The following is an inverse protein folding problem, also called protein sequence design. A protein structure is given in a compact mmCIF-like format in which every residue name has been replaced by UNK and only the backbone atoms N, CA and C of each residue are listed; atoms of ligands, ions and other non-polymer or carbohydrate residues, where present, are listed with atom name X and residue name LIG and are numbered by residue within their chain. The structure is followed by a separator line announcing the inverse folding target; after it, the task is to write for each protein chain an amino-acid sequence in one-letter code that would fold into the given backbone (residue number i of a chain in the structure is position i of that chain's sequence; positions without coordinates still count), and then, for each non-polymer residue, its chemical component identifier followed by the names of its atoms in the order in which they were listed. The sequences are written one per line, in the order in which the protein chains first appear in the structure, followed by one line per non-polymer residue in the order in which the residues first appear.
data_IF_363144886247
#
_entry.id   IF_363144886247
#
_cell.length_a   1.000
_cell.length_b   1.000
_cell.length_c   1.000
_cell.angle_alpha   90.00
_cell.angle_beta   90.00
_cell.angle_gamma   90.00
#
_symmetry.space_group_name_H-M   'P 1'
#
loop_
_entity.id
_entity.type
_entity.pdbx_description
1 polymer ?
#
# COMPACT_ATOMS: atom_id res chain seq x y z
N UNK A 1 9.06 14.81 15.20
CA UNK A 1 8.59 13.86 14.04
C UNK A 1 7.31 14.47 14.23
N UNK A 2 6.64 15.45 13.42
CA UNK A 2 5.06 15.60 13.60
C UNK A 2 4.71 14.79 12.69
N UNK A 3 3.95 13.54 13.32
CA UNK A 3 2.94 12.78 12.66
C UNK A 3 1.43 13.43 13.17
N UNK A 4 0.41 13.43 12.51
CA UNK A 4 -0.91 13.81 12.39
C UNK A 4 -1.40 12.69 12.63
N UNK A 5 -2.04 12.66 14.20
CA UNK A 5 -2.93 11.48 14.37
C UNK A 5 -4.45 12.11 13.92
N UNK A 6 -4.98 11.04 13.58
CA UNK A 6 -6.59 11.28 13.13
C UNK A 6 -7.23 10.89 14.28
N UNK A 7 -7.65 12.04 15.32
CA UNK A 7 -8.14 11.60 16.43
C UNK A 7 -9.80 11.23 15.88
N UNK A 8 -10.71 12.45 14.96
CA UNK A 8 -11.68 11.99 14.27
C UNK A 8 -12.10 11.91 12.84
N UNK A 9 -12.39 10.49 13.08
CA UNK A 9 -12.49 10.26 11.59
C UNK A 9 -13.49 10.71 10.75
N UNK A 10 -14.33 11.83 11.34
CA UNK A 10 -15.77 12.04 11.16
C UNK A 10 -15.19 13.21 10.02
N UNK A 11 -14.15 13.56 9.86
CA UNK A 11 -14.05 14.63 8.99
C UNK A 11 -13.28 14.60 7.83
N UNK A 12 -12.64 13.57 7.90
CA UNK A 12 -11.29 13.18 6.56
C UNK A 12 -11.36 11.97 6.42
N UNK A 13 -11.54 11.13 7.28
CA UNK A 13 -11.50 10.07 6.77
C UNK A 13 -13.01 8.95 7.36
N UNK A 14 -13.60 8.45 6.39
CA UNK A 14 -14.32 7.57 6.55
C UNK A 14 -13.36 6.27 6.87
N UNK A 15 -13.76 6.03 7.99
CA UNK A 15 -13.51 4.46 8.35
C UNK A 15 -15.07 3.73 8.06
N UNK A 16 -14.80 3.84 6.97
CA UNK A 16 -16.22 2.52 6.19
C UNK A 16 -16.04 1.80 7.65
N UNK A 17 -17.34 2.11 8.97
CA UNK A 17 -17.73 0.23 9.57
C UNK A 17 -18.82 0.10 8.49
N UNK A 18 -18.45 -1.48 8.13
CA UNK A 18 -19.19 -2.19 7.45
C UNK A 18 -20.12 -3.24 8.28
N UNK A 19 -21.50 -3.18 8.52
CA UNK A 19 -22.60 -4.32 8.49
C UNK A 19 -21.64 -5.19 7.67
N UNK A 20 -21.61 -6.27 7.69
CA UNK A 20 -21.70 -7.53 6.76
C UNK A 20 -21.98 -7.59 5.66
N UNK A 21 -23.16 -5.99 5.34
CA UNK A 21 -23.77 -6.00 4.13
C UNK A 21 -23.49 -4.51 3.34
N UNK A 22 -22.58 -3.75 4.04
CA UNK A 22 -23.00 -2.53 3.13
C UNK A 22 -21.54 -2.72 2.39
N UNK A 23 -21.70 -1.74 1.23
CA UNK A 23 -20.41 -1.00 0.02
C UNK A 23 -20.13 -0.10 0.36
N UNK A 24 -18.69 0.05 0.12
CA UNK A 24 -17.85 1.52 0.30
C UNK A 24 -18.89 2.23 -0.54
N UNK A 25 -19.06 3.46 0.32
CA UNK A 25 -20.08 4.79 0.41
C UNK A 25 -18.48 5.38 -1.02
N UNK A 26 -20.01 6.16 -1.93
CA UNK A 26 -19.23 7.20 -2.69
C UNK A 26 -18.18 8.19 -2.10
N UNK A 27 -18.39 8.93 -0.98
CA UNK A 27 -17.75 9.85 -0.34
C UNK A 27 -16.50 9.68 -0.47
N UNK A 28 -15.38 8.46 -0.25
CA UNK A 28 -13.86 7.98 0.12
C UNK A 28 -14.05 8.14 -1.55
N UNK A 29 -14.80 7.91 -2.83
CA UNK A 29 -14.02 8.10 -4.14
C UNK A 29 -14.23 9.77 -4.68
N UNK A 30 -15.25 10.36 -4.03
CA UNK A 30 -15.11 11.84 -3.79
C UNK A 30 -14.13 12.67 -3.28
N UNK A 31 -13.43 12.00 -2.34
CA UNK A 31 -12.47 13.19 -1.49
C UNK A 31 -11.28 12.46 -2.13
N UNK A 32 -11.00 11.28 -3.42
CA UNK A 32 -9.75 10.83 -3.24
C UNK A 32 -9.83 11.57 -4.89
N UNK A 33 -10.93 11.46 -5.58
CA UNK A 33 -11.23 12.50 -7.42
C UNK A 33 -10.46 13.61 -6.98
N UNK A 34 -11.53 14.57 -5.87
CA UNK A 34 -10.90 15.84 -5.42
C UNK A 34 -9.68 16.01 -4.81
N UNK A 35 -8.79 15.41 -5.10
CA UNK A 35 -7.86 15.11 -4.50
C UNK A 35 -7.59 15.73 -2.72
N UNK A 36 -8.29 15.36 -1.87
CA UNK A 36 -8.35 15.96 -0.76
C UNK A 36 -7.73 14.80 0.63
N UNK A 37 -7.73 13.42 -0.13
CA UNK A 37 -7.29 12.08 0.17
C UNK A 37 -6.28 12.25 -0.65
N UNK A 38 -5.02 12.11 -0.02
CA UNK A 38 -3.46 11.37 -0.70
C UNK A 38 -3.85 10.11 -1.45
N UNK A 39 -3.98 9.78 -2.97
CA UNK A 39 -4.07 8.18 -3.20
C UNK A 39 -3.80 7.18 -2.36
N UNK A 40 -4.79 6.69 -1.10
CA UNK A 40 -5.29 5.79 -0.33
C UNK A 40 -6.68 5.35 -0.54
N UNK A 41 -7.38 4.54 -0.59
CA UNK A 41 -7.80 3.79 -0.33
C UNK A 41 -8.22 3.14 0.92
N UNK A 42 -9.17 3.16 1.88
CA UNK A 42 -9.30 2.02 2.96
C UNK A 42 -10.63 1.41 2.79
N UNK A 43 -10.58 0.25 2.32
CA UNK A 43 -11.53 -0.82 1.60
C UNK A 43 -12.18 -1.65 2.54
N UNK A 44 -12.82 -2.18 2.90
CA UNK A 44 -13.63 -3.42 3.95
C UNK A 44 -13.36 -4.52 3.13
N UNK A 45 -12.36 -5.64 3.57
CA UNK A 45 -12.80 -7.20 3.24
C UNK A 45 -12.58 -8.08 4.44
N UNK A 46 -13.39 -8.73 3.85
CA UNK A 46 -13.78 -10.09 4.95
C UNK A 46 -12.75 -10.96 4.43
N UNK A 47 -11.32 -11.13 3.92
CA UNK A 47 -10.50 -12.03 3.78
C UNK A 47 -10.73 -13.67 4.13
N UNK A 48 -11.54 -14.68 3.38
CA UNK A 48 -11.60 -15.70 3.08
C UNK A 48 -10.37 -16.65 3.43
N UNK A 49 -9.05 -16.32 3.18
CA UNK A 49 -8.00 -16.59 3.88
C UNK A 49 -7.95 -16.57 5.37
N UNK A 50 -8.03 -18.30 5.91
CA UNK A 50 -7.40 -18.19 7.42
C UNK A 50 -6.09 -18.25 7.87
N UNK A 51 -4.95 -18.35 7.15
CA UNK A 51 -4.07 -18.66 7.30
C UNK A 51 -2.68 -17.77 6.03
N UNK A 52 -2.11 -16.40 6.35
CA UNK A 52 -1.73 -15.95 5.41
C UNK A 52 -0.30 -16.01 5.30
N UNK A 53 0.49 -17.41 6.02
CA UNK A 53 1.12 -17.76 5.58
C UNK A 53 1.49 -19.20 4.85
N UNK A 54 0.17 -19.23 4.74
CA UNK A 54 -0.48 -20.38 3.58
C UNK A 54 0.33 -19.74 2.44
N UNK A 55 0.91 -20.33 1.46
CA UNK A 55 0.69 -19.95 -0.06
C UNK A 55 0.07 -20.19 -0.87
N UNK A 56 -0.85 -21.27 -0.55
CA UNK A 56 -1.84 -22.11 -1.38
C UNK A 56 -3.10 -21.64 -1.01
N UNK A 57 -3.03 -20.80 -0.04
CA UNK A 57 -4.56 -19.91 0.50
C UNK A 57 -4.20 -18.37 -0.08
N UNK A 58 -2.88 -17.92 -0.18
CA UNK A 58 -2.74 -16.51 -0.75
C UNK A 58 -3.30 -16.82 -2.22
N UNK A 59 -2.83 -18.01 -2.82
CA UNK A 59 -2.87 -17.87 -4.46
C UNK A 59 -4.11 -18.23 -4.91
N UNK A 60 -4.98 -19.16 -4.47
CA UNK A 60 -6.39 -19.73 -5.05
C UNK A 60 -7.52 -18.28 -4.11
N UNK A 61 -6.93 -18.18 -2.95
CA UNK A 61 -7.99 -16.96 -2.54
C UNK A 61 -7.75 -15.76 -2.27
N UNK A 62 -6.93 -15.68 -1.71
CA UNK A 62 -6.78 -13.82 -1.57
C UNK A 62 -6.23 -13.24 -2.98
N UNK A 63 -5.16 -13.83 -4.08
CA UNK A 63 -5.49 -13.37 -5.10
C UNK A 63 -7.01 -12.41 -6.10
N UNK A 64 -7.60 -13.36 -5.83
CA UNK A 64 -8.96 -12.96 -6.44
C UNK A 64 -9.72 -11.75 -5.69
N UNK A 65 -9.75 -12.14 -4.19
CA UNK A 65 -10.38 -11.04 -3.99
C UNK A 65 -9.34 -9.97 -4.12
N UNK A 66 -8.12 -9.29 -4.09
CA UNK A 66 -7.36 -8.35 -4.15
C UNK A 66 -7.51 -7.59 -5.54
N UNK A 67 -8.25 -8.64 -7.06
CA UNK A 67 -8.03 -8.88 -8.22
C UNK A 67 -9.45 -7.57 -8.04
N UNK A 68 -10.59 -8.30 -7.19
CA UNK A 68 -11.86 -7.70 -7.40
C UNK A 68 -11.96 -6.17 -6.07
N UNK A 69 -11.10 -5.87 -5.29
CA UNK A 69 -10.96 -5.21 -4.83
C UNK A 69 -10.73 -3.82 -5.51
N UNK A 70 -9.37 -4.45 -5.83
CA UNK A 70 -8.59 -2.99 -6.29
C UNK A 70 -9.57 -2.82 -8.17
N UNK A 71 -10.21 -3.35 -8.89
CA UNK A 71 -10.97 -3.46 -9.83
C UNK A 71 -11.88 -2.43 -9.26
N UNK A 72 -13.12 -3.07 -8.21
CA UNK A 72 -14.42 -2.26 -7.52
C UNK A 72 -13.58 -0.56 -7.10
N UNK A 73 -12.36 -0.34 -6.41
CA UNK A 73 -12.20 1.02 -6.48
C UNK A 73 -11.67 2.05 -7.28
N UNK A 74 -10.80 1.20 -8.14
CA UNK A 74 -10.01 2.27 -9.30
C UNK A 74 -10.48 1.90 -10.23
N UNK A 75 -11.54 1.20 -11.26
CA UNK A 75 -12.08 1.09 -12.37
C UNK A 75 -11.28 0.62 -13.45
N UNK A 76 -10.21 -0.20 -12.81
CA UNK A 76 -9.10 -0.60 -13.98
C UNK A 76 -9.37 -1.98 -14.01
N UNK A 77 -9.52 -2.24 -15.88
CA UNK A 77 -9.84 -2.61 -16.67
C UNK A 77 -9.40 -4.66 -16.13
N UNK A 78 -7.93 -4.44 -15.63
CA UNK A 78 -7.34 -5.69 -15.83
C UNK A 78 -6.61 -5.21 -14.65
N UNK A 79 -6.28 -6.28 -13.62
CA UNK A 79 -5.51 -6.41 -12.39
C UNK A 79 -4.70 -7.77 -12.58
N UNK A 80 -3.42 -7.19 -12.26
CA UNK A 80 -2.40 -8.68 -12.27
C UNK A 80 -1.52 -8.62 -10.32
N UNK A 81 -2.29 -9.37 -9.84
CA UNK A 81 -1.70 -9.51 -8.40
C UNK A 81 0.35 -10.43 -8.74
N UNK A 82 1.17 -9.47 -8.49
CA UNK A 82 3.01 -10.34 -8.41
C UNK A 82 3.31 -10.00 -7.52
N UNK A 83 3.00 -9.84 -6.37
CA UNK A 83 4.15 -10.19 -5.14
C UNK A 83 3.26 -9.81 -3.82
N UNK A 84 3.74 -10.96 -2.96
CA UNK A 84 3.27 -10.76 -1.88
C UNK A 84 4.64 -10.29 -0.38
N UNK A 85 4.29 -9.55 0.04
CA UNK A 85 5.31 -9.44 1.11
C UNK A 85 4.97 -9.31 2.64
N UNK A 86 5.53 -10.20 4.00
CA UNK A 86 4.56 -10.89 5.13
C UNK A 86 5.66 -10.04 5.89
N UNK A 87 5.17 -9.66 6.82
CA UNK A 87 6.28 -8.96 7.95
C UNK A 87 5.57 -9.03 9.34
N UNK A 88 6.45 -9.32 10.26
CA UNK A 88 6.56 -9.01 11.42
C UNK A 88 7.19 -8.26 12.31
N UNK A 89 6.34 -7.88 13.58
CA UNK A 89 7.17 -6.97 14.32
C UNK A 89 8.41 -8.11 15.18
N UNK A 90 7.32 -9.07 15.88
CA UNK A 90 8.07 -9.99 16.73
C UNK A 90 9.25 -11.19 15.94
N UNK A 91 9.99 -10.71 16.81
CA UNK A 91 11.68 -11.58 16.36
C UNK A 91 11.53 -12.84 16.23
N UNK A 92 10.95 -13.69 17.10
CA UNK A 92 10.70 -15.24 17.00
C UNK A 92 9.28 -15.21 15.78
N UNK A 93 8.20 -14.70 15.32
CA UNK A 93 7.68 -14.98 14.45
C UNK A 93 8.41 -14.62 13.35
N UNK A 94 9.59 -14.02 12.83
CA UNK A 94 10.33 -13.48 12.06
C UNK A 94 10.87 -15.02 11.37
N UNK A 95 11.80 -15.25 12.70
CA UNK A 95 12.27 -16.36 12.44
C UNK A 95 12.04 -17.55 12.37
N UNK A 96 10.71 -17.69 12.59
CA UNK A 96 9.96 -18.96 12.53
C UNK A 96 9.33 -19.29 11.16
N UNK A 97 8.65 -17.70 10.86
CA UNK A 97 7.56 -17.81 9.41
C UNK A 97 9.21 -17.23 8.16
N UNK A 98 10.21 -16.81 8.52
CA UNK A 98 11.13 -16.56 7.48
C UNK A 98 10.89 -14.68 6.92
N UNK A 99 9.98 -14.17 7.62
CA UNK A 99 9.68 -12.78 7.17
C UNK A 99 10.21 -11.79 7.89
N UNK A 100 10.12 -10.68 7.48
CA UNK A 100 10.93 -9.76 7.49
C UNK A 100 10.61 -8.76 8.67
N UNK A 101 11.04 -7.93 9.56
CA UNK A 101 10.32 -6.68 10.22
C UNK A 101 9.86 -5.61 9.12
N UNK A 102 8.76 -4.68 9.92
CA UNK A 102 8.62 -3.33 9.57
C UNK A 102 9.86 -2.26 9.03
N UNK A 103 9.26 -1.71 7.76
CA UNK A 103 10.47 -0.84 7.23
C UNK A 103 10.25 0.52 7.86
N UNK A 104 11.21 0.99 8.93
CA UNK A 104 11.28 2.12 9.70
C UNK A 104 11.72 3.08 8.62
N UNK A 105 11.76 3.11 7.33
CA UNK A 105 12.36 4.12 6.62
C UNK A 105 11.42 4.32 5.22
N UNK A 106 11.29 6.02 5.43
CA UNK A 106 10.50 6.72 4.64
C UNK A 106 10.72 6.13 3.50
N UNK A 107 10.01 5.52 2.33
CA UNK A 107 10.30 5.07 0.83
C UNK A 107 9.05 5.09 -0.32
N UNK A 108 8.82 4.91 -1.41
CA UNK A 108 7.98 4.30 -2.46
C UNK A 108 8.92 3.66 -3.01
N UNK A 109 8.31 2.31 -3.17
CA UNK A 109 8.62 1.07 -3.85
C UNK A 109 8.72 1.52 -5.26
N UNK A 110 8.33 2.51 -6.45
CA UNK A 110 8.96 2.34 -7.89
C UNK A 110 9.40 4.06 -8.17
N UNK A 111 10.41 4.56 -8.97
CA UNK A 111 10.64 5.22 -9.71
C UNK A 111 9.99 5.33 -10.80
N UNK A 112 10.10 6.65 -11.55
CA UNK A 112 9.59 6.59 -12.66
C UNK A 112 10.12 5.71 -13.72
N UNK A 113 11.08 5.64 -13.49
CA UNK A 113 11.91 4.27 -14.37
C UNK A 113 11.89 2.86 -14.52
N UNK A 114 11.30 2.42 -12.93
CA UNK A 114 11.36 1.45 -12.14
C UNK A 114 10.12 0.67 -12.59
N UNK A 115 9.31 1.51 -12.69
CA UNK A 115 7.77 1.03 -12.58
C UNK A 115 7.50 0.33 -14.14
N UNK A 116 7.69 1.06 -15.29
CA UNK A 116 7.79 0.28 -16.73
C UNK A 116 8.90 -1.09 -16.91
N UNK A 117 9.79 -0.78 -16.54
CA UNK A 117 10.85 -1.90 -16.25
C UNK A 117 10.07 -3.02 -15.43
N UNK A 118 9.69 -3.07 -14.47
CA UNK A 118 8.88 -3.50 -13.90
C UNK A 118 7.40 -4.87 -14.23
N UNK A 119 6.83 -3.96 -15.15
CA UNK A 119 5.60 -4.17 -16.42
C UNK A 119 6.98 -5.31 -17.45
N UNK A 120 8.08 -4.81 -18.10
CA UNK A 120 8.36 -5.43 -18.72
C UNK A 120 9.32 -7.31 -18.02
N UNK A 121 9.87 -6.77 -17.07
CA UNK A 121 9.84 -8.09 -16.15
C UNK A 121 9.17 -9.61 -15.94
N UNK A 122 7.90 -8.61 -15.85
CA UNK A 122 6.74 -9.66 -15.58
C UNK A 122 5.96 -10.04 -16.72
N UNK A 123 5.52 -9.70 -17.94
CA UNK A 123 5.05 -9.35 -19.09
C UNK A 123 5.69 -9.84 -20.42
N UNK A 124 7.41 -9.99 -19.97
CA UNK A 124 8.00 -10.01 -21.72
C UNK A 124 8.28 -8.75 -22.13
N UNK A 125 8.88 -8.82 -22.82
CA UNK A 125 8.90 -7.27 -23.70
C UNK A 125 7.80 -7.17 -24.83
N UNK A 126 7.41 -8.24 -25.74
CA UNK A 126 6.25 -8.10 -26.49
C UNK A 126 4.79 -7.77 -25.90
N UNK A 127 5.04 -8.49 -25.03
CA UNK A 127 3.31 -8.17 -24.48
C UNK A 127 3.24 -6.85 -23.61
N UNK A 128 4.76 -6.46 -22.96
CA UNK A 128 4.67 -5.15 -22.39
C UNK A 128 4.41 -3.92 -23.12
N UNK A 129 5.08 -4.14 -24.61
CA UNK A 129 4.41 -2.77 -25.57
C UNK A 129 3.40 -2.26 -25.26
N UNK A 130 2.28 -3.14 -25.64
CA UNK A 130 0.76 -2.62 -25.94
C UNK A 130 0.32 -2.21 -24.42
N UNK A 131 0.82 -3.06 -23.17
CA UNK A 131 0.41 -2.78 -22.29
C UNK A 131 0.87 -1.42 -21.57
N UNK A 132 1.67 -1.01 -21.92
CA UNK A 132 2.54 0.19 -21.64
C UNK A 132 2.23 1.37 -22.47
N UNK A 133 0.90 1.14 -23.78
CA UNK A 133 0.52 2.47 -24.45
C UNK A 133 0.17 3.01 -23.63
N UNK A 134 -1.47 2.43 -22.75
CA UNK A 134 -2.61 2.80 -22.34
C UNK A 134 -1.88 3.43 -20.45
N UNK A 135 -2.72 3.96 -19.90
CA UNK A 135 -2.40 4.28 -18.27
C UNK A 135 -2.72 2.65 -17.55
N UNK A 136 -1.64 2.82 -16.84
CA UNK A 136 -1.55 1.92 -15.98
C UNK A 136 -0.97 2.48 -14.28
N UNK A 137 -1.12 1.67 -13.06
CA UNK A 137 -1.01 1.92 -12.10
C UNK A 137 0.15 0.41 -11.77
N UNK A 138 1.11 0.92 -10.56
CA UNK A 138 1.28 0.28 -9.19
C UNK A 138 0.68 -0.05 -8.37
N UNK A 139 -0.49 -0.70 -7.44
CA UNK A 139 -1.23 -0.56 -6.05
C UNK A 139 -0.69 -1.73 -5.08
N UNK A 140 -0.42 -0.83 -4.24
CA UNK A 140 -0.10 -2.02 -2.99
C UNK A 140 -1.53 -2.07 -1.93
N UNK A 141 -1.72 -3.55 -1.85
CA UNK A 141 -2.97 -3.57 -0.77
C UNK A 141 -2.13 -3.97 0.32
N UNK A 142 -2.03 -2.98 1.89
CA UNK A 142 -1.59 -3.44 3.13
C UNK A 142 -2.58 -3.36 3.70
N UNK A 143 -2.44 -4.58 4.36
CA UNK A 143 -3.50 -4.83 6.09
C UNK A 143 -2.67 -5.37 6.88
N UNK A 144 -3.23 -5.55 8.24
CA UNK A 144 -2.97 -6.88 9.33
C UNK A 144 -3.54 -7.99 9.30
N UNK A 145 -2.43 -8.88 9.57
CA UNK A 145 -3.14 -10.26 9.27
C UNK A 145 -3.46 -11.07 10.63
N UNK A 146 -3.46 -10.10 11.83
CA UNK A 146 -3.19 -10.54 12.88
C UNK A 146 -3.92 -9.53 13.46
N UNK A 147 -4.83 -9.63 14.69
CA UNK A 147 -5.65 -8.42 15.51
C UNK A 147 -5.86 -7.28 14.62
N UNK A 148 -5.67 -6.24 15.75
CA UNK A 148 -5.62 -4.71 15.55
C UNK A 148 -4.17 -4.78 15.24
N UNK A 149 -3.66 -3.04 14.62
CA UNK A 149 -2.65 -2.63 14.70
C UNK A 149 -2.07 -1.60 15.51
N UNK A 150 -1.20 -2.54 16.82
CA UNK A 150 -1.26 -2.13 17.82
C UNK A 150 -0.10 -1.17 18.08
N UNK A 151 0.91 -1.83 17.48
CA UNK A 151 2.43 -1.09 17.28
C UNK A 151 2.94 -1.00 16.00
N UNK A 152 4.15 -0.39 15.64
CA UNK A 152 4.65 0.27 13.89
C UNK A 152 3.75 0.28 13.16
N UNK A 153 2.38 1.35 13.36
CA UNK A 153 1.53 1.49 12.06
C UNK A 153 2.18 1.98 11.40
N UNK A 154 1.59 1.68 10.29
CA UNK A 154 2.00 2.69 8.32
C UNK A 154 1.51 3.92 8.54
N UNK A 155 2.45 4.73 8.20
CA UNK A 155 2.03 6.33 8.23
C UNK A 155 2.64 6.39 6.26
N UNK A 156 1.89 7.27 6.14
CA UNK A 156 1.60 7.56 4.61
C UNK A 156 1.83 9.10 4.51
N UNK A 157 2.35 9.67 3.04
CA UNK A 157 2.76 10.74 3.07
C UNK A 157 2.01 11.36 2.04
N UNK A 158 1.06 13.01 2.51
CA UNK A 158 0.75 13.56 1.37
C UNK A 158 1.18 13.43 0.32
N UNK A 159 0.99 12.76 -0.69
CA UNK A 159 1.75 13.62 -2.18
C UNK A 159 1.58 15.08 -2.67
N UNK A 160 1.06 15.75 -2.00
CA UNK A 160 0.57 17.15 -2.75
C UNK A 160 1.60 17.95 -1.78
N UNK A 161 2.27 17.36 -0.36
CA UNK A 161 3.21 17.97 0.21
C UNK A 161 4.68 17.66 0.30
N UNK A 162 5.01 16.31 -0.87
CA UNK A 162 6.17 15.77 -1.32
C UNK A 162 6.71 17.15 -2.60
N UNK A 163 7.27 17.32 -2.36
CA UNK A 163 8.76 18.19 -3.64
C UNK A 163 9.24 16.98 -4.75
N UNK A 164 9.49 17.12 -5.50
CA UNK A 164 10.33 15.66 -6.36
C UNK A 164 11.48 15.81 -6.61
N UNK A 165 12.59 17.11 -5.67
CA UNK A 165 13.82 16.79 -5.17
C UNK A 165 13.97 15.91 -3.99
N UNK A 166 12.88 15.84 -2.87
CA UNK A 166 12.83 14.92 -1.66
C UNK A 166 13.04 12.90 -1.92
N UNK A 167 12.80 13.27 -3.49
CA UNK A 167 12.67 11.48 -3.69
C UNK A 167 14.17 11.24 -4.83
N UNK A 168 14.57 10.89 -3.57
CA UNK A 168 15.68 10.06 -3.91
C UNK A 168 16.07 8.48 -4.24
N UNK A 169 16.23 8.39 -5.93
CA UNK A 169 16.38 7.42 -6.72
C UNK A 169 17.55 6.38 -5.88
N UNK A 170 17.09 5.37 -5.35
CA UNK A 170 18.45 4.12 -4.65
C UNK A 170 17.77 3.17 -5.43
N UNK A 171 19.12 2.63 -5.73
CA UNK A 171 19.00 1.09 -6.32
C UNK A 171 19.09 0.06 -4.78
N UNK A 172 18.16 -0.98 -5.40
CA UNK A 172 18.07 -2.16 -4.34
C UNK A 172 18.49 -3.49 -4.96
N UNK A 173 19.65 -4.24 -4.77
CA UNK A 173 20.20 -5.03 -5.55
C UNK A 173 19.36 -6.15 -4.84
N UNK A 174 19.04 -7.44 -5.44
CA UNK A 174 18.38 -8.59 -4.89
C UNK A 174 19.48 -9.94 -6.03
N UNK A 175 19.51 -10.88 -5.18
CA UNK A 175 20.18 -12.16 -6.36
C UNK A 175 19.80 -12.05 -7.73
N UNK A 176 18.47 -11.89 -8.10
CA UNK A 176 18.28 -12.53 -9.58
C UNK A 176 17.94 -11.21 -9.86
N UNK A 177 17.89 -9.38 -9.74
CA UNK A 177 17.13 -8.34 -9.94
C UNK A 177 17.46 -7.04 -9.24
N UNK A 178 18.05 -6.17 -10.07
CA UNK A 178 18.49 -4.72 -9.86
C UNK A 178 16.69 -3.91 -9.81
N UNK A 179 16.77 -3.45 -8.79
CA UNK A 179 15.03 -2.24 -8.90
C UNK A 179 15.56 -1.52 -8.08
N UNK A 180 14.79 -0.21 -8.81
CA UNK A 180 14.99 1.04 -8.16
C UNK A 180 13.56 1.37 -7.45
N UNK A 181 13.85 2.27 -6.03
CA UNK A 181 12.72 2.71 -5.13
C UNK A 181 13.87 4.02 -4.67
N UNK A 182 12.23 4.93 -4.43
CA UNK A 182 12.25 5.92 -4.29
C UNK A 182 12.56 6.21 -2.36
N UNK A 183 13.52 6.54 -2.17
CA UNK A 183 13.90 7.34 -0.48
C UNK A 183 13.13 8.85 -0.08
N UNK A 184 12.54 8.44 0.62
CA UNK A 184 12.30 10.35 0.88
C UNK A 184 12.73 11.07 1.82
N UNK A 185 13.36 12.25 1.59
CA UNK A 185 14.24 12.92 2.41
C UNK A 185 13.24 13.59 3.26
N UNK A 186 13.56 14.08 4.52
CA UNK A 186 12.88 14.73 5.48
C UNK A 186 12.74 16.23 4.52
N UNK A 187 11.53 16.93 4.86
CA UNK A 187 11.11 18.38 4.62
C UNK A 187 10.48 18.92 5.58
N UNK A 188 10.06 19.84 6.42
CA UNK A 188 9.14 20.31 7.48
C UNK A 188 7.99 20.24 6.55
N UNK A 189 7.54 20.51 5.61
CA UNK A 189 6.61 20.43 5.05
C UNK A 189 5.65 19.71 4.32
N UNK A 190 6.26 18.11 4.89
CA UNK A 190 5.97 16.73 4.77
C UNK A 190 4.58 16.71 5.57
N UNK A 191 3.68 16.23 5.04
CA UNK A 191 2.28 15.92 5.94
C UNK A 191 2.05 14.29 5.73
N UNK A 192 2.33 14.00 7.14
CA UNK A 192 2.28 12.58 7.52
C UNK A 192 0.87 12.11 8.05
N UNK A 193 0.16 11.04 7.95
CA UNK A 193 -1.05 10.04 8.04
C UNK A 193 -1.10 8.80 8.60
N UNK A 194 -1.74 8.34 9.53
CA UNK A 194 -1.39 7.11 10.14
C UNK A 194 -3.33 7.14 10.25
N UNK A 195 -3.37 5.51 10.43
CA UNK A 195 -4.85 4.63 11.19
C UNK A 195 -4.21 4.07 12.45
N UNK A 196 -4.64 4.84 13.48
CA UNK A 196 -4.54 3.85 14.86
C UNK A 196 -5.49 2.74 14.82
N UNK A 197 -4.65 1.98 15.96
CA UNK A 197 -5.55 0.73 15.63
C UNK A 197 -5.95 -0.51 14.50
N UNK A 198 -5.58 0.27 13.53
CA UNK A 198 -6.64 0.17 12.30
C UNK A 198 -6.94 -1.67 12.71
N UNK A 199 -7.53 -2.21 12.16
CA UNK A 199 -8.27 -3.74 12.35
C UNK A 199 -7.89 -4.52 11.24
N UNK A 200 -8.08 -5.70 11.61
CA UNK A 200 -7.43 -6.91 10.70
C UNK A 200 -8.61 -6.49 9.50
N UNK A 201 -9.53 -6.11 9.32
CA UNK A 201 -10.66 -6.21 8.16
C UNK A 201 -11.08 -5.32 7.71
N UNK A 202 -9.35 -4.07 7.98
CA UNK A 202 -9.25 -2.98 6.92
C UNK A 202 -8.58 -3.23 6.12
N UNK A 203 -7.92 -2.62 4.85
CA UNK A 203 -6.91 -2.42 4.28
C UNK A 203 -6.80 -0.99 3.20
N UNK A 204 -5.47 -0.79 3.14
CA UNK A 204 -5.35 0.07 3.06
C UNK A 204 -4.75 0.46 0.97
N UNK A 205 -5.03 0.76 0.24
CA UNK A 205 -5.04 0.81 -0.91
C UNK A 205 -3.71 2.36 -1.89
N UNK A 206 -1.97 1.80 -1.51
CA UNK A 206 -0.90 2.77 -1.56
C UNK A 206 -0.89 2.52 -3.08
N UNK A 207 -0.81 4.09 -3.80
CA UNK A 207 0.13 3.83 -5.65
C UNK A 207 0.95 4.11 -5.22
N UNK A 208 1.50 3.03 -5.49
CA UNK A 208 3.05 3.30 -5.64
C UNK A 208 3.77 3.69 -7.08
N UNK A 209 2.96 3.48 -8.17
CA UNK A 209 3.22 4.36 -9.51
C UNK A 209 2.35 4.63 -9.98
N UNK A 210 2.38 5.91 -10.45
CA UNK A 210 0.91 6.33 -11.63
C UNK A 210 2.06 6.56 -13.12
N UNK A 211 1.14 5.98 -14.17
CA UNK A 211 1.83 6.40 -15.49
C UNK A 211 1.15 7.38 -15.84
N UNK A 212 0.16 7.87 -15.96
CA UNK A 212 -0.50 9.29 -16.20
C UNK A 212 0.16 10.49 -15.80
N UNK A 213 0.35 11.45 -16.61
CA UNK A 213 0.59 13.05 -15.51
C UNK A 213 -0.02 13.99 -15.72
N UNK A 214 -1.39 13.75 -15.48
CA UNK A 214 -2.13 14.60 -15.85
C UNK A 214 -2.93 15.52 -14.26
N UNK A 215 -1.90 15.80 -13.81
CA UNK A 215 -1.75 16.28 -12.24
C UNK A 215 -2.24 15.09 -10.99
N UNK A 216 -2.41 13.68 -11.56
CA UNK A 216 -2.51 13.03 -10.33
C UNK A 216 -1.00 12.43 -9.47
N UNK A 217 -1.51 12.53 -8.09
CA UNK A 217 0.12 11.98 -7.48
C UNK A 217 0.23 10.65 -7.96
N UNK A 218 1.33 10.40 -8.60
CA UNK A 218 2.08 9.37 -9.25
C UNK A 218 2.44 8.26 -8.10
N UNK A 219 3.17 8.86 -6.58
CA UNK A 219 3.92 8.19 -5.60
C UNK A 219 3.02 8.39 -4.52
N UNK A 220 3.07 7.40 -3.32
CA UNK A 220 2.53 7.66 -2.12
C UNK A 220 3.58 7.01 -1.06
N UNK A 221 4.68 7.74 -0.86
CA UNK A 221 5.86 7.69 0.17
C UNK A 221 5.17 7.06 1.77
N UNK A 222 5.97 5.86 1.80
CA UNK A 222 5.07 5.20 3.30
C UNK A 222 6.27 4.66 4.17
N UNK A 223 5.80 4.44 5.56
CA UNK A 223 7.44 4.01 6.76
C UNK A 223 6.10 3.47 7.82
N UNK A 224 6.76 2.38 8.30
CA UNK A 224 6.63 2.20 9.58
C UNK A 224 7.30 2.73 10.73
N UNK A 225 6.58 3.59 11.97
CA UNK A 225 7.21 4.10 12.52
C UNK A 225 6.71 4.15 14.21
N UNK A 226 7.20 3.81 14.99
CA UNK A 226 7.02 3.75 16.77
C UNK A 226 5.98 4.75 16.60
N UNK A 227 5.18 4.25 17.45
CA UNK A 227 3.84 5.74 17.67
C UNK A 227 3.68 5.39 19.21
N UNK A 228 4.18 6.90 19.41
CA UNK A 228 4.57 7.24 21.18
C UNK A 228 3.41 6.60 22.14
N UNK A 229 2.25 6.78 21.11
CA UNK A 229 1.08 6.68 22.22
C UNK A 229 0.38 5.34 22.03
N UNK A 230 1.32 4.33 21.38
CA UNK A 230 0.73 3.12 21.29
C UNK A 230 0.80 2.47 22.88
N UNK A 231 0.22 1.59 23.46
CA UNK A 231 0.47 1.09 24.54
C UNK A 231 1.96 0.19 24.61
N UNK A 232 2.58 0.56 25.21
CA UNK A 232 3.54 -0.29 25.71
C UNK A 232 4.11 -2.04 25.78
N UNK A 233 2.84 -2.34 26.10
CA UNK A 233 2.14 -3.92 25.77
C UNK A 233 1.33 -4.45 25.05
N UNK A 234 1.36 -3.44 23.69
CA UNK A 234 0.45 -4.26 22.59
C UNK A 234 1.23 -4.84 21.61
N UNK A 235 0.47 -5.47 20.88
CA UNK A 235 0.54 -6.91 20.02
C UNK A 235 1.61 -6.23 19.18
N UNK A 236 2.56 -7.04 18.79
CA UNK A 236 3.29 -6.92 17.49
C UNK A 236 2.96 -6.90 16.84
N UNK A 237 3.11 -6.19 15.61
CA UNK A 237 2.10 -6.18 13.94
C UNK A 237 2.66 -7.27 13.33
N UNK A 238 2.02 -7.87 12.27
CA UNK A 238 1.67 -9.19 11.56
C UNK A 238 0.92 -8.30 10.38
N UNK A 239 1.48 -8.02 9.27
CA UNK A 239 0.79 -7.84 8.03
C UNK A 239 1.36 -8.29 7.03
N UNK A 240 0.77 -8.27 5.78
CA UNK A 240 0.65 -8.30 4.34
C UNK A 240 0.66 -7.20 3.57
N UNK A 241 1.45 -7.24 2.65
CA UNK A 241 1.86 -6.05 1.79
C UNK A 241 1.38 -6.77 0.01
N UNK A 242 0.55 -6.79 -0.71
CA UNK A 242 0.45 -7.37 -2.04
C UNK A 242 0.33 -6.27 -2.66
N UNK A 243 1.49 -6.51 -3.78
CA UNK A 243 1.32 -5.58 -5.24
C UNK A 243 0.64 -6.17 -6.59
N UNK A 244 -0.01 -4.99 -7.08
CA UNK A 244 -0.66 -5.26 -7.96
C UNK A 244 -0.36 -4.01 -9.17
N UNK A 245 -0.32 -4.68 -10.48
CA UNK A 245 -0.79 -3.76 -11.68
C UNK A 245 -1.58 -3.90 -11.87
N UNK A 246 -2.47 -2.22 -12.11
CA UNK A 246 -3.94 -2.50 -12.48
C UNK A 246 -3.76 -1.50 -14.03
N UNK A 247 -4.19 -1.86 -14.78
CA UNK A 247 -4.33 -1.13 -16.46
C UNK A 247 -5.81 -0.81 -16.45
N UNK A 248 -5.52 0.33 -17.04
CA UNK A 248 -6.65 1.10 -18.18
C UNK A 248 -6.64 1.25 -19.20
N UNK A 249 -8.17 0.82 -20.06
CA UNK A 249 -8.26 0.84 -21.57
C UNK A 249 -8.82 2.20 -21.58
#
# INVERSE_FOLDING_TARGET
SDFQKFDKVSDIVLTLQIDEKSRVTKTVKEFVDDGLIPNRFIGYYLALVKDFYDQTQIEAIYNKELENLIKGETGADKVVIFDHTLRAGDPKIRQEKMVREPVQRAHNDYTIKSGPIRVRDWFGEEKSVDLLKNRFAIINVWRSIFGNVEQDPLALCDARSVSLKNLVATERRAKERVGETYRLTFDPEQKWFYFPQMKKNEAILIKSYESDKNGRARFTPHTAFEDPTSEKNGAPRQSIESRAFAFFE
#
